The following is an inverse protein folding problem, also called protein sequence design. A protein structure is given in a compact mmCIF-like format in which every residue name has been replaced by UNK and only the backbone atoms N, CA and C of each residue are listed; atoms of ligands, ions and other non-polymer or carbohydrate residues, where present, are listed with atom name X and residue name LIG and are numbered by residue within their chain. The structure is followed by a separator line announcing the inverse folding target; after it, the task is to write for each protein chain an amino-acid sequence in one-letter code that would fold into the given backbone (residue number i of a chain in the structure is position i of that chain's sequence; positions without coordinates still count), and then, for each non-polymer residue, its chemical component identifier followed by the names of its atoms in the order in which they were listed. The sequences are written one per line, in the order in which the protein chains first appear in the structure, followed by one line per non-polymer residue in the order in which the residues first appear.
data_IF_533473623301
#
_entry.id   IF_533473623301
#
_cell.length_a   1.000
_cell.length_b   1.000
_cell.length_c   1.000
_cell.angle_alpha   90.00
_cell.angle_beta   90.00
_cell.angle_gamma   90.00
#
_symmetry.space_group_name_H-M   'P 1'
#
loop_
_entity.id
_entity.type
_entity.pdbx_description
1 polymer ?
#
# COMPACT_ATOMS: atom_id res chain seq x y z
N UNK A 1 18.42 -3.38 -12.52
CA UNK A 1 17.92 -3.49 -11.26
C UNK A 1 19.41 -2.44 -10.55
N UNK A 2 20.15 -2.26 -11.32
CA UNK A 2 21.66 -1.62 -10.37
C UNK A 2 21.59 -0.27 -10.55
N UNK A 3 20.27 0.43 -10.54
CA UNK A 3 19.95 2.00 -10.09
C UNK A 3 19.34 2.16 -9.14
N UNK A 4 18.66 1.17 -8.63
CA UNK A 4 17.55 1.36 -7.75
C UNK A 4 17.97 0.89 -6.55
N UNK A 5 17.56 1.37 -5.18
CA UNK A 5 18.50 0.97 -3.57
C UNK A 5 17.61 1.84 -2.57
N UNK A 6 17.66 1.83 -1.66
CA UNK A 6 16.56 2.30 -0.79
C UNK A 6 16.62 3.70 -0.75
N UNK A 7 16.92 4.82 -0.90
CA UNK A 7 16.56 5.73 -1.50
C UNK A 7 15.77 6.22 -3.05
N UNK A 8 15.60 5.36 -3.59
CA UNK A 8 14.55 5.40 -4.50
C UNK A 8 13.30 4.43 -4.13
N UNK A 9 13.41 4.16 -2.91
CA UNK A 9 12.23 3.35 -2.69
C UNK A 9 12.13 1.58 -3.08
N UNK A 10 13.47 1.21 -3.15
CA UNK A 10 13.55 -0.23 -3.87
C UNK A 10 14.22 -0.43 -1.94
N UNK A 11 13.26 -1.43 -1.70
CA UNK A 11 13.68 -2.62 -0.43
C UNK A 11 13.67 -4.25 -1.31
N UNK A 12 15.19 -4.51 -1.69
CA UNK A 12 15.64 -5.87 -1.94
C UNK A 12 15.12 -6.64 -0.62
N UNK A 13 14.93 -7.87 -0.94
CA UNK A 13 15.12 -8.75 0.23
C UNK A 13 16.58 -9.02 1.02
N UNK A 14 16.38 -8.61 2.35
CA UNK A 14 17.73 -9.12 2.58
C UNK A 14 18.59 -10.34 2.95
N UNK A 15 19.60 -10.65 3.14
CA UNK A 15 20.93 -11.58 2.69
C UNK A 15 20.50 -13.01 3.46
N UNK A 16 20.47 -14.03 2.80
CA UNK A 16 20.15 -15.09 3.42
C UNK A 16 18.13 -15.44 3.55
N UNK A 17 17.90 -14.57 2.71
CA UNK A 17 15.79 -14.77 2.78
C UNK A 17 15.99 -15.92 2.22
N UNK A 18 15.05 -16.87 2.43
CA UNK A 18 14.34 -17.92 2.32
C UNK A 18 13.16 -18.05 2.13
N UNK A 19 12.38 -18.65 0.75
CA UNK A 19 11.31 -18.78 0.85
C UNK A 19 10.65 -19.96 1.62
N UNK A 20 9.71 -19.97 2.81
CA UNK A 20 9.12 -21.36 3.64
C UNK A 20 7.62 -21.35 3.40
N UNK A 21 7.11 -20.40 3.07
CA UNK A 21 5.57 -20.60 3.54
C UNK A 21 5.21 -21.57 2.43
N UNK A 22 4.24 -22.59 3.73
CA UNK A 22 3.27 -23.52 3.38
C UNK A 22 1.74 -23.44 2.20
N UNK A 23 1.72 -23.97 1.18
CA UNK A 23 0.59 -24.03 0.78
C UNK A 23 -0.89 -24.24 1.13
N UNK A 24 -0.97 -24.86 2.55
CA UNK A 24 -1.67 -25.15 3.27
C UNK A 24 -2.75 -24.68 4.35
N UNK A 25 -1.54 -23.44 5.38
CA UNK A 25 -1.79 -22.68 6.41
C UNK A 25 -3.08 -21.68 5.77
N UNK A 26 -3.85 -21.76 6.18
CA UNK A 26 -5.14 -20.55 5.94
C UNK A 26 -5.09 -19.43 6.86
N UNK A 27 -4.75 -19.76 8.35
CA UNK A 27 -5.15 -18.78 9.14
C UNK A 27 -3.56 -18.46 9.85
N UNK A 28 -2.87 -17.93 9.39
CA UNK A 28 -1.46 -17.70 10.07
C UNK A 28 -1.35 -15.99 9.62
N UNK A 29 -0.59 -15.58 10.59
CA UNK A 29 -0.47 -14.47 10.60
C UNK A 29 0.71 -14.32 9.33
N UNK A 30 0.34 -13.61 8.22
CA UNK A 30 1.68 -13.17 7.07
C UNK A 30 2.85 -12.52 7.90
N UNK A 31 3.07 -12.19 8.80
CA UNK A 31 4.50 -11.34 9.80
C UNK A 31 5.50 -12.74 10.21
N UNK A 32 4.56 -13.50 10.25
CA UNK A 32 4.44 -15.34 10.79
C UNK A 32 5.67 -15.80 9.64
N UNK A 33 4.24 -16.00 8.87
CA UNK A 33 4.23 -16.80 7.35
C UNK A 33 6.07 -16.61 6.77
N UNK A 34 5.57 -15.29 6.26
CA UNK A 34 6.71 -14.94 5.21
C UNK A 34 7.93 -14.09 6.31
N UNK A 35 8.57 -14.63 7.26
CA UNK A 35 9.21 -13.62 8.17
C UNK A 35 10.75 -13.97 7.78
N UNK A 36 11.02 -14.86 7.10
CA UNK A 36 12.39 -15.06 6.40
C UNK A 36 12.58 -14.20 5.07
N UNK A 37 11.72 -13.61 5.13
CA UNK A 37 11.81 -12.97 4.08
C UNK A 37 11.58 -11.68 3.95
N UNK A 38 11.50 -10.61 5.45
CA UNK A 38 11.40 -9.72 5.89
C UNK A 38 12.51 -9.07 6.57
N UNK A 39 13.38 -8.17 6.72
CA UNK A 39 13.85 -7.04 7.28
C UNK A 39 14.13 -7.12 8.58
N UNK A 40 13.03 -7.04 9.02
CA UNK A 40 12.37 -7.29 10.48
C UNK A 40 12.96 -8.16 11.58
N UNK A 41 12.49 -9.34 10.68
CA UNK A 41 13.27 -11.15 11.29
C UNK A 41 14.62 -10.86 11.11
N UNK A 42 15.67 -10.56 10.18
CA UNK A 42 16.88 -10.86 10.06
C UNK A 42 17.35 -9.32 10.72
N UNK A 43 17.22 -8.66 10.88
CA UNK A 43 17.31 -7.64 12.12
C UNK A 43 17.41 -8.16 13.20
N UNK A 44 16.22 -8.72 14.00
CA UNK A 44 16.60 -9.42 14.98
C UNK A 44 17.42 -10.16 15.36
N UNK A 45 17.91 -11.19 13.95
CA UNK A 45 18.39 -12.17 14.46
C UNK A 45 19.74 -11.89 14.40
N UNK A 46 20.36 -11.06 13.27
CA UNK A 46 21.91 -10.25 13.51
C UNK A 46 22.03 -9.75 15.03
N UNK A 47 21.23 -9.61 15.86
CA UNK A 47 20.84 -8.91 17.20
C UNK A 47 21.00 -10.28 18.30
N UNK A 48 21.06 -11.18 17.53
CA UNK A 48 21.24 -12.72 18.70
C UNK A 48 19.62 -12.81 18.85
N UNK A 49 18.74 -12.67 18.44
CA UNK A 49 17.05 -13.03 18.59
C UNK A 49 16.61 -14.49 18.47
N UNK A 50 16.50 -15.14 18.93
CA UNK A 50 15.94 -16.66 18.61
C UNK A 50 14.81 -16.70 17.67
N UNK A 51 14.36 -17.03 16.71
CA UNK A 51 13.35 -17.62 16.26
C UNK A 51 12.27 -17.56 17.04
N UNK A 52 12.20 -18.16 17.76
CA UNK A 52 11.02 -18.26 18.81
C UNK A 52 10.76 -17.39 19.46
N UNK A 53 11.43 -16.20 19.92
CA UNK A 53 11.86 -15.08 20.61
C UNK A 53 10.94 -13.78 19.83
N UNK A 54 11.51 -14.14 18.11
CA UNK A 54 10.39 -13.26 17.10
C UNK A 54 9.54 -13.33 16.92
N UNK A 55 8.97 -14.92 16.86
CA UNK A 55 7.46 -15.18 17.00
C UNK A 55 6.54 -14.52 18.05
N UNK A 56 7.10 -15.18 19.14
CA UNK A 56 6.40 -14.39 20.31
C UNK A 56 6.19 -12.82 20.32
N UNK A 57 7.43 -12.18 19.92
CA UNK A 57 7.28 -10.32 19.72
C UNK A 57 6.34 -10.13 18.50
N UNK A 58 5.75 -11.12 17.61
CA UNK A 58 4.93 -10.67 16.63
C UNK A 58 3.41 -11.42 17.18
N UNK A 59 3.13 -12.18 17.99
CA UNK A 59 2.19 -12.69 18.59
C UNK A 59 1.72 -11.85 19.75
N UNK A 60 2.64 -10.99 20.83
CA UNK A 60 2.16 -10.33 21.40
C UNK A 60 2.02 -9.18 20.99
N UNK A 61 2.31 -8.54 19.73
CA UNK A 61 1.82 -7.54 19.32
C UNK A 61 0.37 -7.72 18.45
N UNK A 62 0.32 -8.82 18.21
CA UNK A 62 -0.76 -9.24 17.07
C UNK A 62 -1.98 -9.15 18.08
N UNK A 63 -1.54 -10.00 19.45
CA UNK A 63 -2.52 -10.51 20.52
C UNK A 63 -3.79 -8.76 21.23
N UNK A 64 -2.47 -8.32 20.98
CA UNK A 64 -2.88 -6.85 21.65
C UNK A 64 -3.62 -5.97 20.66
N UNK A 65 -3.27 -5.73 18.72
CA UNK A 65 -4.11 -5.46 18.05
C UNK A 65 -5.55 -6.48 17.81
N UNK A 66 -5.50 -7.71 17.93
CA UNK A 66 -6.70 -8.45 17.80
C UNK A 66 -8.21 -8.35 19.43
N UNK A 67 -7.03 -7.74 20.86
CA UNK A 67 -8.04 -7.59 21.32
C UNK A 67 -8.49 -5.82 21.34
N UNK A 68 -8.20 -5.29 20.50
CA UNK A 68 -8.15 -3.80 20.31
C UNK A 68 -9.44 -3.79 19.01
N UNK A 69 -9.36 -4.58 18.15
CA UNK A 69 -10.60 -4.49 16.92
C UNK A 69 -10.99 -6.05 17.23
N UNK A 70 -11.08 -6.75 17.64
CA UNK A 70 -11.96 -7.97 17.55
C UNK A 70 -11.29 -9.05 16.47
N UNK A 71 -9.82 -8.83 16.00
CA UNK A 71 -9.14 -9.88 14.50
C UNK A 71 -7.73 -9.36 14.74
N UNK A 72 -6.81 -10.29 14.92
CA UNK A 72 -5.42 -9.84 14.58
C UNK A 72 -4.98 -10.45 12.76
N UNK A 73 -3.82 -10.26 12.59
CA UNK A 73 -3.45 -10.66 11.26
C UNK A 73 -3.57 -11.70 10.78
N UNK A 74 -4.42 -12.28 9.35
CA UNK A 74 -4.54 -13.79 9.32
C UNK A 74 -4.34 -13.22 7.12
N UNK A 75 -4.19 -14.45 6.91
CA UNK A 75 -4.43 -14.21 5.48
C UNK A 75 -5.67 -13.80 5.07
N UNK A 76 -5.83 -12.89 4.26
CA UNK A 76 -6.58 -12.17 3.42
C UNK A 76 -7.07 -12.83 2.40
N UNK A 77 -8.39 -13.52 1.68
CA UNK A 77 -8.90 -14.04 0.48
C UNK A 77 -8.03 -13.16 -0.83
N UNK A 78 -8.15 -14.45 -1.54
CA UNK A 78 -8.02 -14.03 -3.02
C UNK A 78 -9.49 -14.64 -3.47
N UNK A 79 -10.18 -14.10 -4.21
CA UNK A 79 -11.68 -14.15 -4.45
C UNK A 79 -11.77 -14.27 -6.14
N UNK A 80 -12.60 -15.12 -6.36
CA UNK A 80 -13.31 -14.64 -8.31
C UNK A 80 -14.22 -13.78 -7.82
N UNK A 81 -14.16 -13.39 -8.64
CA UNK A 81 -15.93 -12.56 -9.04
C UNK A 81 -16.54 -12.85 -10.19
N UNK A 82 -17.20 -13.58 -10.05
CA UNK A 82 -17.59 -14.63 -11.54
C UNK A 82 -19.14 -13.43 -11.82
N UNK A 83 -19.62 -13.00 -10.98
CA UNK A 83 -20.73 -12.45 -11.59
C UNK A 83 -20.59 -10.84 -11.88
N UNK A 84 -18.93 -10.14 -10.95
CA UNK A 84 -18.89 -9.20 -11.59
C UNK A 84 -17.97 -9.43 -13.34
N UNK A 85 -17.11 -10.38 -13.66
CA UNK A 85 -16.66 -10.47 -14.69
C UNK A 85 -17.47 -10.61 -16.00
N UNK A 86 -18.74 -11.21 -15.87
CA UNK A 86 -19.38 -11.32 -16.43
C UNK A 86 -20.29 -10.38 -16.46
N UNK A 87 -20.79 -9.29 -16.03
CA UNK A 87 -21.13 -7.98 -15.57
C UNK A 87 -20.27 -6.99 -16.74
N UNK A 88 -19.01 -6.77 -16.58
CA UNK A 88 -18.04 -5.64 -17.35
C UNK A 88 -17.91 -6.26 -18.54
N UNK A 89 -18.14 -7.61 -19.01
CA UNK A 89 -17.71 -8.52 -19.85
C UNK A 89 -16.37 -8.90 -19.79
N UNK A 90 -15.67 -9.41 -18.44
CA UNK A 90 -14.25 -9.46 -18.83
C UNK A 90 -13.92 -10.86 -18.53
N UNK A 91 -14.17 -11.30 -19.97
CA UNK A 91 -13.80 -13.19 -20.06
C UNK A 91 -12.44 -13.83 -19.43
N UNK A 92 -11.73 -13.01 -19.39
CA UNK A 92 -10.34 -13.69 -18.53
C UNK A 92 -10.68 -13.94 -17.70
N UNK A 93 -11.54 -12.81 -16.83
CA UNK A 93 -12.01 -13.13 -15.42
C UNK A 93 -11.58 -12.24 -14.51
N UNK A 94 -11.92 -11.82 -13.48
CA UNK A 94 -11.69 -10.72 -12.51
C UNK A 94 -11.71 -11.75 -10.56
N UNK A 95 -10.46 -11.32 -10.76
CA UNK A 95 -9.85 -11.98 -8.96
C UNK A 95 -9.51 -10.52 -8.47
N UNK A 96 -10.31 -10.85 -7.08
CA UNK A 96 -10.02 -9.23 -5.81
C UNK A 96 -9.14 -10.15 -4.94
N UNK A 97 -7.95 -9.67 -4.29
CA UNK A 97 -7.41 -9.58 -3.09
C UNK A 97 -7.99 -8.62 -2.35
N UNK A 98 -8.98 -8.84 -1.66
CA UNK A 98 -9.70 -8.32 -0.51
C UNK A 98 -9.40 -8.18 0.51
N UNK A 99 -8.75 -7.03 1.20
CA UNK A 99 -8.56 -6.31 2.53
C UNK A 99 -9.00 -5.72 3.43
N UNK A 100 -10.49 -5.36 2.56
CA UNK A 100 -11.08 -4.98 3.57
C UNK A 100 -11.83 -5.64 4.86
N UNK A 101 -11.60 -6.56 5.16
CA UNK A 101 -11.21 -7.39 5.95
C UNK A 101 -10.09 -7.48 7.11
N UNK A 102 -9.27 -6.79 6.30
CA UNK A 102 -7.88 -7.09 7.16
C UNK A 102 -8.09 -5.89 8.23
N UNK A 103 -6.91 -6.31 9.53
CA UNK A 103 -7.27 -5.26 10.72
C UNK A 103 -6.94 -4.03 10.34
N UNK A 104 -7.92 -3.06 10.84
CA UNK A 104 -8.52 -1.60 10.90
C UNK A 104 -9.16 -1.67 9.31
N UNK A 105 -9.69 -2.69 8.48
CA UNK A 105 -10.71 -2.99 7.15
C UNK A 105 -9.69 -2.19 6.39
N UNK A 106 -8.51 -2.17 6.49
CA UNK A 106 -7.62 -1.84 5.23
C UNK A 106 -6.26 -2.59 5.43
N UNK A 107 -5.58 -2.54 4.20
CA UNK A 107 -4.33 -3.18 3.65
C UNK A 107 -3.31 -2.31 4.81
N UNK A 108 -3.55 -0.73 4.87
CA UNK A 108 -2.69 0.36 5.68
C UNK A 108 -2.19 -0.87 7.45
N UNK A 109 -2.84 -1.49 7.67
CA UNK A 109 -2.42 -1.63 9.10
C UNK A 109 -1.06 -2.85 8.39
N UNK A 110 -1.09 -3.69 7.61
CA UNK A 110 0.19 -4.28 7.26
C UNK A 110 1.28 -3.08 7.43
N UNK A 111 1.52 -2.24 6.33
CA UNK A 111 2.40 -1.28 6.51
C UNK A 111 2.96 -0.66 8.21
N UNK A 112 1.77 -0.02 8.93
CA UNK A 112 2.15 -0.01 10.12
C UNK A 112 2.53 -0.99 11.13
N UNK A 113 2.20 -2.51 10.99
CA UNK A 113 2.29 -3.44 11.89
C UNK A 113 3.76 -3.79 11.42
N UNK A 114 4.53 -3.82 10.51
CA UNK A 114 5.98 -3.64 10.19
C UNK A 114 6.54 -2.87 10.88
N UNK A 115 6.41 -1.15 10.57
CA UNK A 115 7.11 -0.52 11.31
C UNK A 115 6.87 -0.63 12.73
N UNK A 116 6.05 -0.94 13.73
CA UNK A 116 5.92 -1.58 15.08
C UNK A 116 6.39 -2.31 15.45
N UNK A 117 6.78 -3.51 14.61
CA UNK A 117 7.76 -4.48 15.03
C UNK A 117 8.63 -4.35 14.78
N UNK A 118 9.44 -3.45 13.88
CA UNK A 118 10.67 -2.89 13.93
C UNK A 118 11.15 -2.42 15.13
N UNK A 119 9.93 -1.41 15.92
CA UNK A 119 10.36 -0.69 16.74
C UNK A 119 10.48 -1.36 18.14
N UNK A 120 9.90 -2.56 18.01
CA UNK A 120 9.96 -3.43 19.13
C UNK A 120 11.51 -4.44 19.21
N UNK A 121 11.94 -4.74 18.21
CA UNK A 121 13.39 -5.22 17.40
C UNK A 121 14.13 -4.48 18.16
N UNK A 122 14.83 -3.06 17.44
CA UNK A 122 15.37 -1.81 17.81
C UNK A 122 15.02 -1.84 19.38
N UNK A 123 14.75 -2.20 20.14
CA UNK A 123 14.22 -1.47 21.20
C UNK A 123 14.35 -0.11 21.70
N UNK A 124 13.38 0.51 20.96
CA UNK A 124 13.15 2.25 20.83
C UNK A 124 12.45 2.53 21.80
N UNK A 125 12.93 3.19 22.92
CA UNK A 125 11.79 3.79 23.76
C UNK A 125 10.41 4.12 23.29
N UNK A 126 9.67 3.80 24.37
CA UNK A 126 8.37 3.75 24.44
C UNK A 126 7.64 5.22 24.09
N UNK A 127 8.56 5.92 24.98
CA UNK A 127 8.33 7.14 24.97
C UNK A 127 8.60 8.07 23.87
N UNK A 128 9.42 8.15 22.49
CA UNK A 128 9.73 8.56 21.95
C UNK A 128 8.23 8.64 21.17
N UNK A 129 7.51 9.67 20.94
CA UNK A 129 6.51 9.80 19.86
C UNK A 129 6.28 9.71 18.54
N UNK A 130 5.62 8.89 18.28
CA UNK A 130 5.11 8.62 17.12
C UNK A 130 4.26 9.53 16.05
N UNK A 131 4.62 9.96 14.77
CA UNK A 131 3.36 10.56 13.86
C UNK A 131 2.97 10.40 12.73
N UNK A 132 2.03 10.77 12.09
CA UNK A 132 1.27 10.45 10.91
C UNK A 132 0.66 11.83 10.36
N UNK A 133 0.83 11.97 8.87
CA UNK A 133 -0.27 12.61 8.28
C UNK A 133 -1.19 12.71 7.72
N UNK A 134 -2.49 12.18 8.00
CA UNK A 134 -3.56 11.28 6.95
C UNK A 134 -4.91 11.47 7.69
N UNK A 135 -5.58 11.89 7.06
CA UNK A 135 -7.08 11.44 7.56
C UNK A 135 -7.93 10.13 6.41
N UNK A 136 -7.49 9.34 7.00
CA UNK A 136 -8.15 7.97 6.36
C UNK A 136 -7.28 6.70 6.88
N UNK A 137 -8.07 5.73 5.96
CA UNK A 137 -7.51 4.21 6.55
C UNK A 137 -6.10 4.43 7.14
N UNK A 138 -5.14 5.55 6.39
CA UNK A 138 -3.64 5.02 7.52
C UNK A 138 -3.62 5.35 8.74
N UNK A 139 -4.16 6.73 8.93
CA UNK A 139 -4.58 7.18 10.24
C UNK A 139 -4.59 6.39 11.41
N UNK A 140 -6.36 5.53 10.47
CA UNK A 140 -6.90 4.40 11.94
C UNK A 140 -6.15 3.73 11.86
N UNK A 141 -5.38 2.93 10.77
CA UNK A 141 -4.57 2.06 10.98
C UNK A 141 -3.27 1.95 12.18
N UNK A 142 -2.70 3.37 11.78
CA UNK A 142 -1.74 4.01 12.59
C UNK A 142 -2.29 4.12 14.29
N UNK A 143 -3.36 4.65 14.48
CA UNK A 143 -3.96 4.83 15.66
C UNK A 143 -4.18 3.48 16.33
N UNK A 144 -4.93 2.61 15.94
CA UNK A 144 -4.44 1.10 16.29
C UNK A 144 -3.63 0.64 16.59
N UNK A 145 -2.62 0.44 15.56
CA UNK A 145 -1.41 -0.48 15.76
C UNK A 145 -0.26 0.27 16.36
N UNK A 146 -0.38 2.05 17.45
CA UNK A 146 0.34 2.70 17.63
C UNK A 146 -0.34 1.87 19.54
N UNK A 147 -1.25 2.05 19.54
CA UNK A 147 -2.24 1.76 20.89
C UNK A 147 -1.53 0.17 21.54
N UNK A 148 -1.85 -0.45 20.59
CA UNK A 148 -1.46 -1.74 20.70
C UNK A 148 0.10 -2.35 21.07
N UNK A 149 0.59 -1.46 20.22
CA UNK A 149 2.18 -1.20 20.87
C UNK A 149 2.47 -0.53 21.71
N UNK A 150 1.03 0.06 22.59
CA UNK A 150 1.65 1.08 23.59
C UNK A 150 2.63 2.33 23.30
N UNK A 151 2.54 2.60 22.24
CA UNK A 151 3.15 4.32 21.94
C UNK A 151 2.15 4.94 21.69
N UNK A 152 2.51 6.18 21.95
CA UNK A 152 1.67 7.76 21.60
C UNK A 152 2.01 8.16 20.13
N UNK A 153 0.72 8.51 19.66
CA UNK A 153 0.93 8.34 17.78
C UNK A 153 -0.01 10.07 18.17
N UNK A 154 0.51 11.01 17.60
CA UNK A 154 -0.11 12.32 16.81
C UNK A 154 -0.12 11.92 15.83
N UNK A 155 -1.78 12.43 15.33
CA UNK A 155 -2.14 12.06 14.00
C UNK A 155 -2.51 13.70 13.66
N UNK A 156 -2.23 14.17 12.43
CA UNK A 156 -2.22 15.35 11.90
C UNK A 156 -3.06 15.87 10.78
N UNK A 157 -4.14 15.95 10.84
CA UNK A 157 -5.91 16.37 10.30
C UNK A 157 -5.57 17.39 9.73
N UNK A 158 -6.40 17.22 8.35
CA UNK A 158 -6.89 18.94 7.80
C UNK A 158 -7.89 19.21 8.56
N UNK A 159 -8.07 20.72 8.49
CA UNK A 159 -9.51 21.42 9.10
C UNK A 159 -11.39 20.33 8.21
N UNK A 160 -11.12 20.22 7.48
CA UNK A 160 -12.05 19.33 6.77
C UNK A 160 -12.38 17.81 6.95
N UNK A 161 -11.12 17.58 8.31
CA UNK A 161 -11.44 16.16 8.23
C UNK A 161 -12.94 15.90 9.09
N UNK A 162 -13.32 14.58 8.68
CA UNK A 162 -14.86 14.19 9.26
C UNK A 162 -14.84 13.52 10.39
N UNK A 163 -15.23 14.43 11.30
CA UNK A 163 -15.81 14.08 12.98
C UNK A 163 -15.97 12.75 13.17
N UNK A 164 -16.27 11.52 12.55
CA UNK A 164 -16.69 10.07 12.95
C UNK A 164 -15.28 9.62 12.70
N UNK A 165 -14.32 9.68 12.12
CA UNK A 165 -13.26 9.46 11.75
C UNK A 165 -12.47 9.94 12.82
N UNK A 166 -12.36 11.37 13.12
CA UNK A 166 -11.72 11.57 14.78
C UNK A 166 -11.95 11.56 15.65
N UNK A 167 -13.10 11.23 16.14
CA UNK A 167 -14.08 10.02 17.24
C UNK A 167 -13.37 8.96 17.31
N UNK A 168 -13.40 7.82 16.10
CA UNK A 168 -12.72 6.85 16.38
C UNK A 168 -11.31 6.82 16.60
N UNK A 169 -10.43 7.90 15.82
CA UNK A 169 -8.92 7.88 15.96
C UNK A 169 -8.74 8.42 17.77
N UNK A 170 -9.52 9.33 18.02
CA UNK A 170 -9.55 9.13 19.32
C UNK A 170 -10.01 8.14 20.63
N UNK A 171 -10.43 7.17 19.93
CA UNK A 171 -11.08 6.01 20.85
C UNK A 171 -9.80 5.25 20.81
N UNK A 172 -8.61 5.10 19.80
CA UNK A 172 -7.69 4.44 19.54
C UNK A 172 -6.19 5.37 21.05
N UNK A 173 -6.72 6.20 21.23
CA UNK A 173 -5.67 7.77 22.20
C UNK A 173 -4.90 8.03 21.59
N UNK A 174 -4.71 8.44 20.42
CA UNK A 174 -4.28 9.16 19.10
C UNK A 174 -4.50 10.60 19.34
N UNK A 175 -3.57 11.32 19.51
CA UNK A 175 -3.47 13.18 20.26
C UNK A 175 -3.64 13.33 18.38
N UNK A 176 -4.82 14.17 17.91
CA UNK A 176 -5.18 14.68 16.50
C UNK A 176 -4.90 16.19 16.96
N UNK A 177 -4.06 16.21 15.45
CA UNK A 177 -3.69 17.77 15.49
C UNK A 177 -3.86 18.62 14.13
N UNK A 178 -5.09 19.39 14.11
CA UNK A 178 -6.05 20.03 13.13
C UNK A 178 -4.90 21.28 12.43
N UNK A 179 -4.74 20.69 10.99
CA UNK A 179 -3.75 21.67 10.74
C UNK A 179 -4.21 22.74 9.65
N UNK A 180 -3.94 23.90 10.30
CA UNK A 180 -4.18 25.00 9.55
C UNK A 180 -3.22 25.54 8.64
N UNK A 181 -3.51 26.32 7.57
CA UNK A 181 -2.21 26.85 6.73
C UNK A 181 -2.06 28.31 7.58
N UNK A 182 -0.81 28.42 7.51
CA UNK A 182 -0.30 29.87 8.42
C UNK A 182 -0.18 30.81 7.06
N UNK A 183 0.41 31.58 7.24
CA UNK A 183 0.74 32.86 6.65
C UNK A 183 1.68 32.24 5.65
N UNK A 184 2.08 32.78 4.39
CA UNK A 184 3.34 32.22 4.07
C UNK A 184 3.32 31.00 3.70
N UNK A 185 2.80 30.22 4.15
CA UNK A 185 3.24 28.15 3.75
C UNK A 185 2.55 28.05 2.19
N UNK A 186 3.13 26.94 1.66
CA UNK A 186 2.90 26.44 1.00
C UNK A 186 2.61 24.94 0.70
N UNK A 187 2.34 24.29 0.28
CA UNK A 187 1.83 22.60 0.01
C UNK A 187 1.01 22.56 1.43
N UNK A 188 0.88 20.87 1.25
CA UNK A 188 -0.08 20.50 2.80
C UNK A 188 0.55 20.69 3.91
N UNK A 189 -0.69 21.65 4.83
CA UNK A 189 -0.31 21.75 5.69
C UNK A 189 -0.14 20.55 6.88
N UNK A 190 -0.92 19.46 6.58
CA UNK A 190 -0.71 18.23 7.80
C UNK A 190 1.02 17.99 7.51
N UNK A 191 1.32 17.33 6.28
CA UNK A 191 3.04 17.17 5.85
C UNK A 191 4.11 18.15 6.82
N UNK A 192 3.53 19.46 6.29
CA UNK A 192 4.27 20.78 6.89
C UNK A 192 4.13 20.33 8.82
N UNK A 193 3.30 19.90 9.28
CA UNK A 193 3.06 19.98 11.06
C UNK A 193 4.10 18.75 11.36
N UNK A 194 3.41 17.67 10.48
CA UNK A 194 4.38 16.08 10.51
C UNK A 194 5.93 16.62 10.57
N UNK A 195 6.35 17.31 9.45
CA UNK A 195 7.80 17.75 9.40
C UNK A 195 8.59 18.08 10.56
N UNK A 196 7.44 19.20 11.28
CA UNK A 196 8.53 20.05 12.43
C UNK A 196 7.95 18.93 13.67
N UNK A 197 7.24 18.12 13.78
CA UNK A 197 7.27 17.00 15.07
C UNK A 197 8.22 15.87 14.59
N UNK A 198 9.21 15.54 13.29
CA UNK A 198 10.29 15.03 13.42
C UNK A 198 11.13 15.85 13.79
N UNK A 199 11.42 16.90 13.42
CA UNK A 199 12.25 18.05 14.02
C UNK A 199 12.79 17.91 15.49
N UNK A 200 11.46 18.19 16.06
CA UNK A 200 11.23 17.57 17.39
C UNK A 200 11.42 16.36 18.13
N UNK A 201 11.89 15.39 17.24
CA UNK A 201 12.14 14.15 17.43
C UNK A 201 11.22 13.02 17.58
N UNK A 202 9.89 13.33 17.16
CA UNK A 202 9.08 12.13 17.18
C UNK A 202 9.60 11.31 15.55
N UNK A 203 9.30 9.84 16.18
CA UNK A 203 9.51 9.32 14.54
C UNK A 203 8.25 8.92 13.58
N UNK A 204 8.58 8.58 12.30
CA UNK A 204 7.71 8.53 11.13
C UNK A 204 6.80 7.41 11.61
N UNK A 205 5.67 7.22 11.33
CA UNK A 205 4.51 6.11 11.35
C UNK A 205 3.71 6.48 10.60
N UNK A 206 3.98 6.07 9.40
CA UNK A 206 2.89 6.61 7.88
C UNK A 206 3.28 5.51 7.14
N UNK A 207 2.74 5.59 5.82
CA UNK A 207 2.86 4.49 4.44
C UNK A 207 3.73 5.64 3.08
N UNK A 208 4.40 6.27 4.00
CA UNK A 208 5.52 7.02 3.03
C UNK A 208 6.78 6.05 2.87
N UNK A 209 6.86 5.72 2.21
CA UNK A 209 8.31 5.11 1.91
C UNK A 209 9.79 5.91 1.87
N UNK A 210 9.58 7.43 0.71
CA UNK A 210 10.31 8.57 1.29
C UNK A 210 10.74 8.65 2.77
N UNK A 211 9.76 8.79 3.61
CA UNK A 211 9.58 9.24 5.11
C UNK A 211 10.22 7.97 5.87
N UNK A 212 9.66 7.00 5.48
CA UNK A 212 10.15 5.85 6.17
C UNK A 212 10.30 4.63 5.08
N UNK A 213 11.25 3.64 5.41
CA UNK A 213 11.55 2.76 3.67
C UNK A 213 10.67 1.74 4.78
N UNK A 214 11.25 1.43 5.51
CA UNK A 214 11.21 -0.18 6.52
C UNK A 214 9.09 0.03 6.64
N UNK A 215 8.42 1.02 5.67
CA UNK A 215 6.53 1.00 5.55
C UNK A 215 6.50 -0.57 4.78
N UNK A 216 7.54 -0.54 3.38
CA UNK A 216 7.75 -1.17 2.35
C UNK A 216 8.00 -2.72 2.99
N UNK A 217 8.98 -2.87 3.83
CA UNK A 217 8.96 -4.34 4.59
C UNK A 217 7.50 -4.98 5.00
N UNK A 218 6.98 -4.42 5.73
CA UNK A 218 5.67 -4.81 6.06
C UNK A 218 4.19 -5.30 5.13
N UNK A 219 4.82 -3.78 4.27
CA UNK A 219 3.09 -3.92 3.13
C UNK A 219 3.63 -5.11 2.19
N UNK A 220 5.07 -5.35 1.93
CA UNK A 220 5.47 -6.39 0.76
C UNK A 220 4.85 -8.00 1.16
N UNK A 221 4.09 -7.99 2.59
CA UNK A 221 3.61 -9.11 2.74
C UNK A 221 2.33 -9.82 2.56
N UNK A 222 2.04 -8.38 1.82
CA UNK A 222 0.55 -9.00 0.93
C UNK A 222 0.75 -9.31 -0.56
N UNK A 223 1.75 -8.55 -0.84
CA UNK A 223 2.49 -9.68 -2.59
C UNK A 223 3.47 -10.74 -2.16
N UNK A 224 3.50 -11.35 -0.81
CA UNK A 224 3.85 -12.61 -0.51
C UNK A 224 2.94 -13.49 -0.83
N UNK A 225 1.82 -13.39 0.12
CA UNK A 225 0.62 -13.66 0.55
C UNK A 225 -0.33 -14.26 -0.84
N UNK A 226 -0.52 -12.86 -1.21
CA UNK A 226 -1.31 -13.25 -2.52
C UNK A 226 -0.45 -13.85 -3.93
N UNK A 227 1.43 -13.80 -3.88
CA UNK A 227 2.28 -15.13 -4.77
C UNK A 227 1.76 -16.31 -4.35
N UNK A 228 1.89 -16.79 -2.94
CA UNK A 228 1.02 -18.09 -2.73
C UNK A 228 -0.17 -18.56 -2.94
N UNK A 229 -0.92 -17.74 -2.67
CA UNK A 229 -2.49 -17.94 -3.30
C UNK A 229 -2.27 -18.33 -4.61
N UNK A 230 -1.80 -17.11 -5.58
CA UNK A 230 -1.61 -16.99 -6.80
C UNK A 230 -0.93 -18.86 -7.42
N UNK A 231 0.28 -19.64 -6.71
CA UNK A 231 0.41 -20.89 -6.71
C UNK A 231 -0.15 -21.92 -6.55
N UNK A 232 -0.84 -21.56 -5.32
CA UNK A 232 -1.81 -22.73 -4.65
C UNK A 232 -2.90 -22.50 -5.87
N UNK A 233 -3.41 -21.76 -6.54
CA UNK A 233 -4.62 -21.75 -7.60
C UNK A 233 -3.95 -22.47 -8.60
N UNK A 234 -2.68 -22.44 -8.79
CA UNK A 234 -2.11 -22.63 -10.41
C UNK A 234 -2.70 -21.41 -11.06
N UNK A 235 -3.10 -19.96 -10.62
CA UNK A 235 -3.10 -19.00 -11.58
C UNK A 235 -1.99 -18.04 -11.84
N UNK A 236 -2.36 -17.68 -13.24
CA UNK A 236 -1.28 -17.07 -14.06
C UNK A 236 -1.94 -15.79 -14.30
N UNK A 237 -2.25 -14.89 -13.87
CA UNK A 237 -3.09 -13.51 -14.24
C UNK A 237 -2.08 -12.28 -15.28
N UNK A 238 -2.57 -12.31 -16.57
CA UNK A 238 -2.38 -10.88 -17.24
C UNK A 238 -1.41 -9.55 -16.40
N UNK A 239 -2.70 -9.06 -15.67
CA UNK A 239 -2.86 -8.13 -14.94
C UNK A 239 -3.04 -7.59 -13.70
N UNK A 240 -2.36 -6.51 -12.79
CA UNK A 240 -2.60 -6.43 -11.59
C UNK A 240 -3.14 -4.84 -11.64
N UNK A 241 -3.84 -4.74 -11.17
CA UNK A 241 -4.38 -3.42 -11.20
C UNK A 241 -4.62 -2.59 -9.67
N UNK A 242 -3.87 -1.59 -9.50
CA UNK A 242 -3.45 -1.15 -8.11
C UNK A 242 -4.11 0.36 -7.79
N UNK A 243 -4.68 0.80 -7.13
CA UNK A 243 -4.70 2.23 -6.56
C UNK A 243 -3.78 2.88 -5.99
N UNK A 244 -3.31 3.89 -6.43
CA UNK A 244 -1.99 4.50 -6.31
C UNK A 244 -2.60 6.04 -5.65
N UNK A 245 -1.96 6.75 -4.01
CA UNK A 245 -2.05 7.83 -3.83
C UNK A 245 -0.51 8.11 -3.44
N UNK A 246 0.14 7.65 -2.50
CA UNK A 246 1.72 7.56 -2.34
C UNK A 246 2.18 6.57 -2.79
N UNK A 247 2.02 5.94 -3.31
CA UNK A 247 2.65 4.77 -3.75
C UNK A 247 3.00 3.12 -3.34
N UNK A 248 3.25 3.62 -1.68
CA UNK A 248 4.02 2.43 -0.86
C UNK A 248 2.84 0.70 -0.82
N UNK A 249 1.55 1.03 -1.37
CA UNK A 249 0.75 -0.21 -1.58
C UNK A 249 1.39 -1.21 -3.00
N UNK A 250 1.40 -0.24 -4.04
CA UNK A 250 2.21 -0.92 -5.50
C UNK A 250 3.07 -1.16 -5.09
N UNK A 251 4.08 -0.36 -4.62
CA UNK A 251 5.54 -0.39 -4.96
C UNK A 251 6.08 -2.05 -3.99
N UNK A 252 4.96 -2.21 -2.88
CA UNK A 252 5.94 -2.98 -1.88
C UNK A 252 4.77 -4.30 -2.49
N UNK A 253 3.76 -4.68 -3.02
CA UNK A 253 3.03 -5.66 -3.91
C UNK A 253 4.32 -6.06 -5.01
N UNK A 254 4.57 -5.10 -5.79
CA UNK A 254 5.37 -5.14 -7.06
C UNK A 254 6.59 -5.71 -6.74
N UNK A 255 7.25 -5.35 -5.65
CA UNK A 255 8.37 -5.69 -5.29
C UNK A 255 8.64 -7.55 -4.65
N UNK A 256 7.54 -7.73 -3.83
CA UNK A 256 7.00 -9.06 -3.20
C UNK A 256 7.06 -10.10 -4.21
N UNK A 257 6.36 -9.58 -5.27
CA UNK A 257 5.94 -10.36 -6.62
C UNK A 257 7.23 -10.79 -7.56
N UNK A 258 8.08 -9.68 -8.13
CA UNK A 258 9.37 -9.89 -8.46
C UNK A 258 10.08 -10.76 -7.00
N UNK A 259 10.12 -10.81 -6.20
CA UNK A 259 10.98 -11.50 -5.46
C UNK A 259 10.32 -13.25 -5.33
N UNK A 260 9.07 -13.55 -5.29
CA UNK A 260 8.04 -14.56 -5.86
C UNK A 260 8.68 -15.14 -7.17
N UNK A 261 8.72 -14.27 -7.81
CA UNK A 261 9.11 -14.94 -9.19
C UNK A 261 10.47 -15.07 -9.38
N UNK A 262 11.69 -14.47 -8.89
CA UNK A 262 12.87 -15.07 -8.63
C UNK A 262 13.33 -16.00 -7.03
N UNK A 263 12.04 -16.51 -6.77
CA UNK A 263 12.17 -17.89 -5.67
C UNK A 263 11.73 -19.02 -6.69
N UNK A 264 11.30 -18.88 -7.61
CA UNK A 264 10.42 -19.32 -8.19
C UNK A 264 9.12 -19.94 -7.84
N UNK A 265 8.30 -19.16 -6.76
CA UNK A 265 7.20 -19.26 -6.87
C UNK A 265 6.34 -19.29 -8.00
N UNK A 266 6.43 -17.92 -8.46
CA UNK A 266 5.87 -17.69 -9.65
C UNK A 266 6.65 -18.14 -10.74
N UNK A 267 6.08 -18.11 -11.92
CA UNK A 267 6.61 -18.35 -13.43
C UNK A 267 6.93 -17.22 -13.81
N UNK A 268 5.88 -16.73 -13.41
CA UNK A 268 5.47 -15.00 -14.03
C UNK A 268 4.96 -14.16 -13.47
N UNK A 269 4.98 -12.92 -13.40
CA UNK A 269 4.12 -12.28 -12.81
C UNK A 269 3.32 -11.41 -13.37
N UNK A 270 1.84 -10.59 -13.04
CA UNK A 270 1.31 -9.95 -13.46
C UNK A 270 2.02 -8.66 -14.38
N UNK A 271 1.35 -7.74 -15.07
CA UNK A 271 1.79 -6.67 -15.64
C UNK A 271 1.16 -5.71 -14.84
N UNK A 272 1.78 -4.68 -14.28
CA UNK A 272 1.39 -3.83 -13.12
C UNK A 272 0.85 -2.41 -14.06
N UNK A 273 -0.55 -2.59 -13.46
CA UNK A 273 -1.11 -1.09 -13.80
C UNK A 273 -1.82 -0.24 -12.86
N UNK A 274 -0.88 1.26 -12.69
CA UNK A 274 -1.16 1.76 -11.55
C UNK A 274 -2.15 2.51 -11.85
N UNK A 275 -2.70 2.77 -10.70
CA UNK A 275 -4.57 3.35 -10.80
C UNK A 275 -4.67 4.47 -10.36
N UNK A 276 -4.60 5.61 -10.94
CA UNK A 276 -4.71 7.19 -9.99
C UNK A 276 -6.74 8.01 -11.02
N UNK A 277 -7.08 8.52 -10.16
CA UNK A 277 -8.07 9.54 -10.36
C UNK A 277 -8.08 10.73 -11.50
N UNK A 278 -8.59 10.83 -12.06
CA UNK A 278 -8.39 12.07 -12.96
C UNK A 278 -8.28 13.34 -12.11
N UNK A 279 -8.77 13.67 -11.20
CA UNK A 279 -8.61 14.82 -10.16
C UNK A 279 -7.70 14.54 -9.56
N UNK A 280 -6.48 13.67 -9.89
CA UNK A 280 -4.83 13.33 -8.65
C UNK A 280 -4.26 12.59 -9.14
N UNK A 281 -3.26 12.75 -10.77
CA UNK A 281 -2.81 11.82 -11.38
C UNK A 281 -1.33 12.28 -11.29
N UNK A 282 -0.69 12.78 -10.15
CA UNK A 282 0.81 13.33 -10.85
C UNK A 282 1.31 11.55 -11.03
N UNK A 283 1.88 10.46 -10.92
CA UNK A 283 2.66 9.45 -11.56
C UNK A 283 2.23 9.23 -12.84
N UNK A 284 1.15 9.62 -13.38
CA UNK A 284 0.72 9.08 -15.09
C UNK A 284 1.60 10.73 -15.52
N UNK A 285 1.52 11.53 -14.98
CA UNK A 285 2.63 12.86 -15.67
C UNK A 285 4.36 12.40 -15.61
N UNK A 286 4.48 11.79 -14.11
CA UNK A 286 5.82 11.65 -14.32
C UNK A 286 5.99 10.63 -15.52
N UNK A 287 4.81 9.28 -15.26
CA UNK A 287 5.68 8.25 -16.44
C UNK A 287 5.53 8.96 -17.88
N UNK A 288 4.87 9.61 -18.07
CA UNK A 288 4.87 9.88 -19.52
C UNK A 288 5.77 11.00 -19.78
N UNK A 289 6.51 12.14 -18.81
CA UNK A 289 7.30 12.95 -19.27
C UNK A 289 8.66 11.96 -19.21
N UNK A 290 8.95 10.47 -18.85
CA UNK A 290 10.02 10.15 -18.63
C UNK A 290 9.71 9.27 -19.66
N UNK A 291 9.05 8.42 -20.20
CA UNK A 291 8.47 7.42 -21.54
C UNK A 291 8.62 8.07 -22.62
N UNK A 292 7.81 9.41 -22.66
CA UNK A 292 7.91 10.13 -23.97
C UNK A 292 9.65 11.15 -24.54
N UNK A 293 10.50 10.71 -23.09
CA UNK A 293 12.15 11.25 -23.45
C UNK A 293 12.91 10.79 -24.65
N UNK A 294 13.79 11.35 -25.10
CA UNK A 294 15.08 10.62 -26.06
C UNK A 294 15.23 9.45 -25.19
N UNK A 295 15.65 9.69 -24.13
CA UNK A 295 16.07 8.20 -23.51
C UNK A 295 15.36 8.18 -21.89
N UNK A 296 14.45 7.18 -22.06
CA UNK A 296 13.70 7.14 -20.46
C UNK A 296 14.87 6.68 -19.78
N UNK A 297 15.53 6.01 -19.87
CA UNK A 297 16.42 5.44 -18.63
C UNK A 297 17.50 6.59 -18.32
N UNK A 298 18.28 7.43 -19.00
CA UNK A 298 18.86 8.37 -18.88
C UNK A 298 17.46 9.50 -17.64
N UNK A 299 16.19 9.47 -18.05
CA UNK A 299 15.39 10.79 -17.63
C UNK A 299 15.50 10.31 -16.43
N UNK A 300 15.22 8.87 -15.75
CA UNK A 300 14.87 8.14 -14.82
C UNK A 300 16.37 7.57 -14.01
N UNK A 301 17.21 8.18 -14.49
CA UNK A 301 18.36 8.03 -13.56
C UNK A 301 18.62 9.75 -12.97
N UNK A 302 18.27 10.70 -13.98
CA UNK A 302 17.61 11.85 -13.74
C UNK A 302 16.73 12.13 -12.11
N UNK A 303 15.92 11.80 -12.38
CA UNK A 303 14.81 11.24 -11.70
C UNK A 303 14.98 10.38 -10.14
N UNK A 304 15.84 10.13 -10.41
CA UNK A 304 16.70 9.81 -9.12
C UNK A 304 17.56 10.77 -8.05
N UNK A 305 18.03 11.66 -8.82
CA UNK A 305 18.71 13.10 -8.38
C UNK A 305 17.98 14.07 -8.13
N UNK A 306 17.17 14.20 -8.89
CA UNK A 306 16.06 15.57 -9.19
C UNK A 306 14.68 15.19 -9.26
N UNK A 307 13.95 14.15 -8.45
CA UNK A 307 12.86 13.79 -7.97
C UNK A 307 12.07 15.24 -8.68
N UNK A 308 11.72 16.18 -7.83
CA UNK A 308 10.83 17.12 -8.47
C UNK A 308 10.42 17.85 -9.58
N UNK A 309 11.53 17.54 -10.40
CA UNK A 309 11.82 17.84 -12.10
C UNK A 309 10.15 16.84 -12.56
N UNK A 310 10.45 15.85 -11.95
CA UNK A 310 8.97 14.95 -12.86
C UNK A 310 7.95 14.26 -11.65
N UNK A 311 8.25 14.34 -10.14
CA UNK A 311 7.12 14.58 -9.53
C UNK A 311 6.65 15.88 -9.20
N UNK A 312 5.88 16.22 -9.63
CA UNK A 312 5.76 17.75 -9.21
C UNK A 312 3.96 17.77 -8.32
N UNK A 313 4.14 18.45 -7.57
CA UNK A 313 2.89 18.31 -6.27
C UNK A 313 1.51 18.93 -7.54
N UNK A 314 0.79 17.72 -7.09
CA UNK A 314 -0.73 18.60 -7.81
C UNK A 314 -1.69 18.77 -7.28
N UNK A 315 -1.84 20.06 -7.84
CA UNK A 315 -3.13 21.62 -7.52
C UNK A 315 -4.21 21.09 -7.47
N UNK A 316 -5.01 20.85 -6.25
CA UNK A 316 -6.18 21.10 -6.00
C UNK A 316 -7.15 19.53 -5.95
N UNK A 317 -5.97 18.23 -5.43
CA UNK A 317 -6.57 17.03 -5.63
C UNK A 317 -8.56 16.81 -5.58
N UNK A 318 -9.07 16.19 -6.34
CA UNK A 318 -10.26 15.90 -5.66
C UNK A 318 -10.74 14.76 -6.53
N UNK A 319 -11.33 13.93 -6.08
CA UNK A 319 -12.59 12.72 -6.55
C UNK A 319 -12.88 11.49 -5.13
N UNK A 320 -14.50 11.07 -5.21
CA UNK A 320 -14.60 10.59 -3.86
C UNK A 320 -13.77 9.52 -3.80
N UNK A 321 -12.78 8.71 -4.24
CA UNK A 321 -11.55 8.19 -4.26
C UNK A 321 -10.67 8.61 -2.84
N UNK A 322 -10.90 9.40 -1.89
CA UNK A 322 -10.14 10.11 -0.66
C UNK A 322 -9.05 9.42 -0.78
N UNK A 323 -8.59 8.67 -0.48
CA UNK A 323 -7.61 8.00 0.06
C UNK A 323 -6.45 7.39 -1.11
N UNK A 324 -6.23 8.10 -2.29
CA UNK A 324 -5.52 8.01 -3.03
C UNK A 324 -5.22 9.85 -3.43
N UNK A 325 -5.64 10.87 -3.13
CA UNK A 325 -5.17 12.12 -3.48
C UNK A 325 -3.99 12.57 -3.31
N UNK A 326 -3.37 11.82 -2.80
CA UNK A 326 -1.81 12.35 -2.19
C UNK A 326 -1.26 13.43 -3.44
N UNK A 327 -0.52 14.59 -3.28
CA UNK A 327 -0.35 15.75 -4.06
C UNK A 327 0.65 15.26 -5.07
N UNK A 328 1.19 14.25 -4.68
CA UNK A 328 2.66 13.41 -4.85
C UNK A 328 2.52 12.05 -4.77
N UNK A 329 3.14 11.21 -5.74
CA UNK A 329 3.12 9.42 -5.57
C UNK A 329 4.39 9.58 -4.86
N UNK A 330 5.03 9.16 -3.26
CA UNK A 330 6.29 9.06 -2.90
C UNK A 330 6.45 8.61 -3.23
N UNK A 331 6.33 7.11 -3.53
CA UNK A 331 6.88 5.64 -3.35
C UNK A 331 6.88 5.45 -5.20
N UNK A 332 7.32 6.33 -6.18
CA UNK A 332 6.82 6.48 -7.76
C UNK A 332 8.47 5.54 -8.23
N UNK A 333 9.22 5.89 -8.19
CA UNK A 333 10.36 5.20 -8.78
C UNK A 333 10.23 4.47 -9.34
N UNK A 334 10.38 3.12 -8.04
CA UNK A 334 10.16 1.63 -8.11
C UNK A 334 8.94 1.34 -9.59
N UNK A 335 8.02 2.06 -9.29
CA UNK A 335 6.24 1.72 -9.76
C UNK A 335 7.10 2.00 -12.07
N UNK A 336 7.71 2.95 -11.97
CA UNK A 336 8.12 3.74 -13.23
C UNK A 336 8.86 2.90 -13.91
N UNK A 337 10.08 2.40 -12.81
CA UNK A 337 11.26 1.11 -13.47
C UNK A 337 10.50 0.07 -13.62
N UNK A 338 9.23 -0.32 -13.10
CA UNK A 338 8.56 -1.54 -13.47
C UNK A 338 8.19 -1.74 -14.64
N UNK A 339 7.47 -0.31 -14.87
CA UNK A 339 6.69 -0.14 -15.82
C UNK A 339 7.29 -0.08 -17.37
N UNK A 340 8.36 0.78 -17.02
CA UNK A 340 9.56 0.71 -18.33
C UNK A 340 9.69 -0.25 -18.59
N UNK A 341 10.80 -0.94 -18.23
CA UNK A 341 11.90 -1.90 -18.05
C UNK A 341 11.77 -3.09 -17.77
N UNK A 342 10.94 -3.49 -16.61
CA UNK A 342 10.98 -4.88 -16.25
C UNK A 342 9.51 -5.61 -17.01
N UNK A 343 8.27 -4.75 -17.25
CA UNK A 343 7.52 -5.48 -17.67
C UNK A 343 6.66 -4.44 -18.55
N UNK A 344 6.78 -4.19 -20.11
CA UNK A 344 6.09 -3.66 -21.43
C UNK A 344 4.67 -3.28 -21.56
N UNK A 345 4.12 -4.51 -20.57
CA UNK A 345 2.43 -4.49 -20.80
C UNK A 345 1.99 -3.50 -19.54
N UNK A 346 2.54 -3.64 -19.02
CA UNK A 346 1.92 -2.77 -17.76
C UNK A 346 1.43 -1.14 -17.88
N UNK A 347 1.27 -0.23 -17.15
CA UNK A 347 1.16 1.27 -17.56
C UNK A 347 0.43 1.54 -16.35
N UNK A 348 0.47 3.00 -16.13
CA UNK A 348 -0.49 4.72 -15.32
C UNK A 348 -1.70 3.91 -16.30
N UNK A 349 -2.61 4.24 -15.16
CA UNK A 349 -4.28 4.45 -15.60
C UNK A 349 -4.87 5.62 -14.90
N UNK A 350 -5.39 6.05 -15.50
CA UNK A 350 -6.24 7.17 -15.23
C UNK A 350 -7.78 7.30 -15.21
N UNK A 351 -8.43 6.88 -13.54
CA UNK A 351 -9.88 6.85 -14.02
C UNK A 351 -10.09 8.25 -13.89
N UNK A 352 -11.48 8.22 -14.80
CA UNK A 352 -12.50 9.18 -14.26
C UNK A 352 -13.88 8.92 -12.98
N UNK A 353 -13.91 10.31 -12.64
CA UNK A 353 -14.87 10.01 -11.66
C UNK A 353 -15.99 9.31 -11.81
N UNK A 354 -16.76 8.97 -12.96
CA UNK A 354 -17.21 8.25 -13.42
C UNK A 354 -17.37 6.69 -13.33
N UNK A 355 -15.60 6.28 -13.49
CA UNK A 355 -15.46 5.06 -13.67
C UNK A 355 -15.60 4.66 -11.89
N UNK A 356 -14.83 5.64 -10.76
CA UNK A 356 -14.47 5.53 -9.52
C UNK A 356 -16.54 5.10 -8.95
N UNK A 357 -17.16 5.99 -9.31
CA UNK A 357 -18.53 6.15 -8.92
C UNK A 357 -19.29 4.44 -9.45
N UNK A 358 -19.15 4.24 -10.93
CA UNK A 358 -19.19 3.21 -11.06
C UNK A 358 -18.68 1.73 -10.68
N UNK A 359 -17.58 1.51 -10.60
CA UNK A 359 -16.74 0.46 -9.82
C UNK A 359 -17.06 0.01 -8.49
N UNK A 360 -17.63 1.26 -7.60
CA UNK A 360 -17.82 1.27 -6.04
C UNK A 360 -19.65 0.24 -6.27
N UNK A 361 -20.26 0.96 -7.05
CA UNK A 361 -21.71 0.17 -7.25
C UNK A 361 -22.15 -1.17 -8.20
N UNK A 362 -20.96 -1.49 -9.13
CA UNK A 362 -20.44 -2.72 -9.17
C UNK A 362 -19.58 -3.81 -8.44
N UNK A 363 -19.19 -3.32 -7.69
CA UNK A 363 -18.84 -4.47 -6.23
C UNK A 363 -20.14 -4.53 -5.66
N UNK A 364 -20.58 -3.59 -4.73
CA UNK A 364 -21.94 -3.71 -4.42
C UNK A 364 -23.29 -4.34 -4.86
N UNK A 365 -23.21 -4.22 -5.96
CA UNK A 365 -24.44 -4.95 -6.98
C UNK A 365 -23.91 -6.58 -6.97
N UNK A 366 -22.71 -6.66 -7.62
CA UNK A 366 -22.26 -8.07 -7.62
C UNK A 366 -21.23 -9.28 -6.91
N UNK A 367 -21.50 -8.39 -5.81
CA UNK A 367 -20.34 -9.06 -4.70
C UNK A 367 -21.10 -8.74 -3.56
N UNK A 368 -20.65 -9.53 -2.41
CA UNK A 368 -20.60 -9.44 -1.13
C UNK A 368 -19.45 -9.04 -0.44
N UNK A 369 -19.02 -8.17 -0.92
CA UNK A 369 -17.65 -7.33 -0.59
C UNK A 369 -18.06 -5.72 -0.42
N UNK A 370 -17.76 -5.58 0.96
CA UNK A 370 -18.20 -3.73 1.14
C UNK A 370 -17.05 -2.85 1.14
N UNK A 371 -16.77 -2.67 -0.05
CA UNK A 371 -15.44 -1.99 -0.55
C UNK A 371 -16.12 -0.31 -0.33
N UNK A 372 -14.94 0.86 0.08
CA UNK A 372 -15.20 2.03 -0.52
C UNK A 372 -14.96 2.61 -1.80
N UNK A 373 -15.04 4.02 -2.22
CA UNK A 373 -14.22 4.13 -3.37
C UNK A 373 -12.63 4.37 -3.46
N UNK A 374 -11.95 4.28 -2.43
CA UNK A 374 -10.96 3.99 -2.48
C UNK A 374 -10.45 2.72 -2.42
N UNK A 375 -11.48 1.82 -1.87
CA UNK A 375 -11.31 0.29 -2.28
C UNK A 375 -11.27 -0.06 -3.30
N UNK A 376 -12.18 0.63 -4.33
CA UNK A 376 -12.99 -0.10 -5.67
C UNK A 376 -11.78 0.45 -6.65
N UNK A 377 -11.10 1.60 -6.40
CA UNK A 377 -10.59 2.31 -7.52
C UNK A 377 -9.50 1.49 -8.60
N UNK A 378 -9.23 0.30 -8.30
CA UNK A 378 -8.08 -0.32 -9.15
C UNK A 378 -9.45 -0.76 -10.12
N UNK A 379 -10.19 -1.25 -9.55
CA UNK A 379 -11.49 -1.46 -10.51
C UNK A 379 -12.18 -1.18 -11.67
N UNK A 380 -12.44 0.74 -11.03
CA UNK A 380 -12.23 1.95 -12.19
C UNK A 380 -11.21 1.96 -12.95
N UNK A 381 -9.89 1.51 -12.88
CA UNK A 381 -8.78 1.80 -13.96
C UNK A 381 -9.16 0.32 -14.63
N UNK A 382 -9.45 -0.51 -14.43
CA UNK A 382 -9.80 -1.85 -15.44
C UNK A 382 -11.42 -1.35 -16.02
N UNK A 383 -12.32 -0.38 -15.89
CA UNK A 383 -13.03 0.17 -16.83
C UNK A 383 -13.03 1.09 -17.41
N UNK A 384 -11.93 1.62 -17.40
CA UNK A 384 -11.00 3.26 -18.12
C UNK A 384 -10.15 1.91 -19.14
N UNK A 385 -9.37 1.25 -18.31
CA UNK A 385 -8.66 0.64 -19.89
C UNK A 385 -9.03 0.16 -20.69
N UNK A 386 -10.58 -0.79 -20.73
CA UNK A 386 -10.83 -1.57 -21.08
C UNK A 386 -11.66 -0.62 -22.23
N UNK A 387 -12.18 0.92 -21.44
CA UNK A 387 -12.73 1.28 -22.51
C UNK A 387 -11.85 2.06 -23.44
N UNK A 388 -10.53 2.59 -23.09
CA UNK A 388 -9.50 2.90 -24.43
C UNK A 388 -8.85 1.51 -24.57
N UNK A 389 -8.96 0.33 -24.67
CA UNK A 389 -8.36 -0.73 -25.46
C UNK A 389 -7.25 -1.26 -25.28
N UNK A 390 -6.52 -0.76 -23.66
CA UNK A 390 -5.25 -0.89 -23.26
C UNK A 390 -5.38 -2.50 -22.67
N UNK A 391 -6.94 -3.06 -21.84
CA UNK A 391 -6.93 -4.09 -21.57
C UNK A 391 -7.74 -5.09 -22.57
N UNK A 392 -7.28 -6.28 -22.75
CA UNK A 392 -7.98 -7.09 -23.41
C UNK A 392 -9.77 -7.55 -22.44
N UNK A 393 -10.74 -8.41 -23.25
CA UNK A 393 -11.93 -8.68 -22.53
C UNK A 393 -11.09 -10.15 -21.91
N UNK A 394 -9.79 -10.96 -22.70
CA UNK A 394 -9.67 -12.20 -22.28
C UNK A 394 -8.23 -12.14 -21.70
N UNK A 395 -7.65 -10.94 -21.31
CA UNK A 395 -6.71 -10.54 -20.26
C UNK A 395 -7.50 -10.93 -18.45
N UNK A 396 -7.01 -11.95 -17.45
CA UNK A 396 -7.16 -12.32 -16.23
C UNK A 396 -6.24 -11.60 -15.70
N UNK A 397 -7.41 -10.17 -14.49
CA UNK A 397 -7.10 -9.73 -13.56
C UNK A 397 -7.01 -9.94 -12.30
N UNK A 398 -6.15 -9.27 -12.03
CA UNK A 398 -6.31 -9.30 -10.24
C UNK A 398 -6.49 -7.89 -10.04
N UNK A 399 -7.34 -7.33 -8.91
CA UNK A 399 -7.50 -6.09 -7.84
C UNK A 399 -7.01 -6.19 -7.22
N UNK A 400 -6.97 -4.97 -6.55
CA UNK A 400 -7.20 -5.19 -5.04
C UNK A 400 -8.20 -4.05 -4.50
N UNK A 401 -9.09 -4.86 -3.38
CA UNK A 401 -10.25 -4.31 -2.90
C UNK A 401 -9.60 -3.97 -1.53
N UNK A 402 -8.82 -2.89 -1.46
CA UNK A 402 -7.86 -2.43 -0.44
C UNK A 402 -8.64 -1.96 1.00
N UNK A 403 -9.84 -0.98 1.00
CA UNK A 403 -10.51 -0.77 2.01
C UNK A 403 -11.69 -0.74 2.18
N UNK A 404 -12.34 -0.99 3.63
CA UNK A 404 -13.95 -0.84 3.59
C UNK A 404 -15.13 0.31 3.21
N UNK A 405 -15.68 0.11 3.34
CA UNK A 405 -16.84 0.85 3.38
C UNK A 405 -16.98 1.44 4.51
N UNK A 406 -16.85 2.59 5.24
CA UNK A 406 -17.34 2.81 6.34
C UNK A 406 -19.08 4.18 6.54
N UNK A 407 -19.58 3.62 6.76
CA UNK A 407 -20.64 4.81 7.04
C UNK A 407 -19.72 5.94 8.18
N UNK A 408 -18.80 6.55 7.87
CA UNK A 408 -18.57 7.79 8.74
C UNK A 408 -19.56 8.69 8.63
#
# INVERSE_FOLDING_TARGET
MNFLNQNSGWLGLPPGSSWEAENNSLDLNPFIEYRKLLWSYHLATSQGMSDQNFLDVVKNLDDAVSELTGTGFRETPLVFLSELSKAIGQDGGVWAKNETINVSGSHKARHLFGLALRLEIEEVSKNKPLTIASCGNAALAASVIAKAAKRNLTVNVPTWADTSLLDGLSDYGARIQICERRNGESGDPCMLRFKELLEEGALPFGCQGTENIWTIDGGKTLGFEMSTQLNRYDLEPDRLLVQVGGGALASSTMQALTDAKNFGILKDRPSLNTVQASGCSPLLIAFNQISDSDNPSEALSEAISNPLKYMKPWENPSSAATGILDDITYDWLPLVWDMLFEDNNGGPICASEKDILLAKNLVADHTEISASFTGTAGLAGLLAAKRDGCIDSDDSVVILLTGVDRAF
#
